data_IF_633863781686
#
_entry.id   IF_633863781686
#
_cell.length_a   1.000
_cell.length_b   1.000
_cell.length_c   1.000
_cell.angle_alpha   90.00
_cell.angle_beta   90.00
_cell.angle_gamma   90.00
#
_symmetry.space_group_name_H-M   'P 1'
#
loop_
_entity.id
_entity.type
_entity.pdbx_description
1 polymer ?
#
# COMPACT_ATOMS: atom_id res chain seq x y z
N UNK A 1 50.70 -13.98 -16.77
CA UNK A 1 50.52 -12.70 -17.33
C UNK A 1 49.34 -13.08 -18.05
N UNK A 2 48.00 -12.20 -18.09
CA UNK A 2 47.92 -10.73 -17.83
C UNK A 2 46.42 -10.82 -17.43
N UNK A 3 45.60 -10.41 -16.31
CA UNK A 3 44.75 -9.99 -16.15
C UNK A 3 43.44 -9.26 -17.09
N UNK A 4 42.13 -10.28 -16.58
CA UNK A 4 41.06 -9.99 -17.39
C UNK A 4 40.34 -8.84 -16.02
N UNK A 5 40.45 -7.94 -16.28
CA UNK A 5 40.07 -6.70 -15.24
C UNK A 5 38.87 -6.55 -15.65
N UNK A 6 37.91 -6.59 -14.25
CA UNK A 6 36.70 -5.89 -14.65
C UNK A 6 36.02 -4.80 -14.71
N UNK A 7 34.83 -4.21 -15.47
CA UNK A 7 34.19 -2.80 -15.23
C UNK A 7 33.15 -3.10 -16.32
N UNK A 8 31.43 -3.45 -15.84
CA UNK A 8 31.07 -2.52 -15.75
C UNK A 8 29.86 -2.77 -15.05
N UNK A 9 28.95 -2.88 -13.68
CA UNK A 9 28.05 -3.41 -12.97
C UNK A 9 27.02 -2.77 -11.79
N UNK A 10 27.52 -1.25 -11.79
CA UNK A 10 27.53 -1.14 -10.39
C UNK A 10 26.36 0.02 -10.32
N UNK A 11 25.55 0.83 -11.35
CA UNK A 11 24.81 1.59 -12.16
C UNK A 11 23.51 1.41 -11.83
N UNK A 12 22.42 0.38 -12.27
CA UNK A 12 21.33 -0.20 -12.60
C UNK A 12 20.71 -0.83 -11.42
N UNK A 13 21.47 -1.81 -10.44
CA UNK A 13 21.79 -2.74 -9.84
C UNK A 13 21.16 -1.82 -8.04
N UNK A 14 22.17 -0.98 -7.84
CA UNK A 14 21.25 -0.37 -6.79
C UNK A 14 19.96 0.55 -6.82
N UNK A 15 19.89 1.16 -7.78
CA UNK A 15 18.39 2.26 -8.07
C UNK A 15 17.15 1.38 -7.64
N UNK A 16 17.24 0.02 -8.72
CA UNK A 16 16.31 -1.04 -9.04
C UNK A 16 16.15 -1.58 -7.65
N UNK A 17 17.23 -1.74 -6.31
CA UNK A 17 17.20 -2.33 -5.13
C UNK A 17 16.28 -1.47 -4.42
N UNK A 18 16.56 -0.39 -4.55
CA UNK A 18 16.10 0.97 -3.83
C UNK A 18 14.66 0.96 -3.78
N UNK A 19 14.32 1.03 -5.05
CA UNK A 19 12.42 0.72 -5.14
C UNK A 19 11.85 -0.44 -5.06
N UNK A 20 12.61 -1.88 -4.95
CA UNK A 20 12.29 -2.69 -4.42
C UNK A 20 11.98 -2.65 -2.73
N UNK A 21 13.08 -2.45 -2.26
CA UNK A 21 13.15 -1.63 -1.12
C UNK A 21 11.75 -1.27 0.11
N UNK A 22 12.05 0.04 -0.85
CA UNK A 22 10.96 0.92 -0.97
C UNK A 22 9.33 0.26 -0.89
N UNK A 23 9.31 -0.51 -2.16
CA UNK A 23 8.00 -1.59 -1.97
C UNK A 23 7.93 -2.35 -0.64
N UNK A 24 8.54 -3.17 -0.71
CA UNK A 24 8.60 -3.78 1.06
C UNK A 24 8.63 -3.00 2.10
N UNK A 25 8.57 -1.90 2.10
CA UNK A 25 8.22 -0.72 3.69
C UNK A 25 7.11 -0.38 3.64
N UNK A 26 6.62 -0.25 2.47
CA UNK A 26 5.16 -0.22 1.83
C UNK A 26 4.14 -1.04 2.59
N UNK A 27 4.70 -2.19 1.69
CA UNK A 27 3.66 -3.13 1.97
C UNK A 27 3.27 -3.65 3.68
N UNK A 28 4.60 -3.77 4.27
CA UNK A 28 5.17 -3.73 5.53
C UNK A 28 4.12 -3.29 6.88
N UNK A 29 3.89 -1.55 6.01
CA UNK A 29 3.90 -0.48 6.36
C UNK A 29 2.66 0.49 6.28
N UNK A 30 1.61 -0.24 5.62
CA UNK A 30 0.77 0.84 4.36
C UNK A 30 0.35 2.14 5.21
N UNK A 31 0.04 2.08 6.33
CA UNK A 31 -0.74 2.96 7.19
C UNK A 31 0.15 3.66 7.53
N UNK A 32 1.29 3.66 7.52
CA UNK A 32 2.47 4.92 7.85
C UNK A 32 2.35 6.16 6.63
N UNK A 33 2.76 7.15 7.18
CA UNK A 33 2.26 8.54 6.62
C UNK A 33 3.76 8.71 5.12
N UNK A 34 3.32 7.87 4.09
CA UNK A 34 4.49 8.06 3.23
C UNK A 34 3.75 9.25 2.24
N UNK A 35 4.81 10.33 2.31
CA UNK A 35 4.41 11.33 1.24
C UNK A 35 5.62 10.78 -0.04
N UNK A 36 5.52 11.50 -1.05
CA UNK A 36 6.07 11.17 -2.09
C UNK A 36 7.64 12.09 -1.45
N UNK A 37 8.03 13.02 -0.63
CA UNK A 37 9.16 13.26 -0.34
C UNK A 37 9.80 12.78 0.83
N UNK A 38 9.22 11.87 1.90
CA UNK A 38 9.68 11.18 2.28
C UNK A 38 10.36 9.72 2.26
N UNK A 39 9.56 9.27 1.10
CA UNK A 39 10.09 8.14 0.72
C UNK A 39 11.06 8.69 -0.49
N UNK A 40 11.31 9.41 -0.85
CA UNK A 40 12.63 9.98 -1.99
C UNK A 40 14.01 10.07 -0.87
N UNK A 41 13.21 10.63 0.33
CA UNK A 41 14.08 11.00 1.31
C UNK A 41 14.97 9.23 1.87
N UNK A 42 13.74 8.43 2.02
CA UNK A 42 14.51 6.91 2.68
C UNK A 42 14.99 6.49 1.91
N UNK A 43 14.86 6.54 0.38
CA UNK A 43 15.72 5.86 -0.64
C UNK A 43 17.00 6.27 -1.37
N UNK A 44 17.13 7.77 -1.30
CA UNK A 44 18.41 7.90 -1.40
C UNK A 44 18.06 8.95 -2.90
N UNK A 45 16.83 9.00 -3.03
CA UNK A 45 16.44 9.23 -4.95
C UNK A 45 15.50 10.71 -4.35
N UNK A 46 16.10 11.53 -5.61
CA UNK A 46 15.01 12.32 -6.27
C UNK A 46 13.41 11.94 -6.55
N UNK A 47 12.52 12.96 -5.64
CA UNK A 47 10.92 12.68 -6.22
C UNK A 47 10.51 12.19 -7.87
N UNK A 48 11.44 12.70 -8.52
CA UNK A 48 11.29 12.68 -9.94
C UNK A 48 11.50 11.50 -10.23
N UNK A 49 12.88 10.84 -9.73
CA UNK A 49 13.52 9.64 -10.14
C UNK A 49 12.86 8.65 -9.80
N UNK A 50 12.17 8.65 -8.51
CA UNK A 50 11.21 7.50 -7.63
C UNK A 50 9.47 7.63 -8.55
N UNK A 51 9.46 8.57 -8.63
CA UNK A 51 8.09 8.42 -9.36
C UNK A 51 8.33 7.91 -10.93
N UNK A 52 9.11 8.23 -11.50
CA UNK A 52 9.44 7.81 -12.93
C UNK A 52 9.42 6.53 -12.98
N UNK A 53 10.80 6.14 -12.03
CA UNK A 53 11.33 4.78 -12.05
C UNK A 53 10.31 3.64 -11.24
N UNK A 54 9.62 4.27 -10.44
CA UNK A 54 8.83 3.15 -9.23
C UNK A 54 7.42 2.53 -10.62
N UNK A 55 6.74 3.95 -11.22
CA UNK A 55 6.22 3.58 -12.38
C UNK A 55 7.04 2.51 -13.16
N UNK A 56 7.74 2.77 -13.83
CA UNK A 56 8.33 1.92 -15.01
C UNK A 56 8.84 0.47 -14.45
N UNK A 57 9.05 0.06 -12.98
CA UNK A 57 9.45 -0.97 -12.73
C UNK A 57 8.27 -1.76 -12.22
N UNK A 58 7.24 -1.11 -11.45
CA UNK A 58 5.61 -1.57 -11.55
C UNK A 58 4.74 -1.55 -12.25
N UNK A 59 4.63 -0.91 -12.78
CA UNK A 59 3.40 -0.57 -13.94
C UNK A 59 2.60 0.03 -13.28
N UNK A 60 2.61 0.75 -12.27
CA UNK A 60 1.89 1.71 -11.50
C UNK A 60 2.56 2.84 -10.74
N UNK A 61 1.80 4.16 -10.50
CA UNK A 61 2.67 5.08 -10.35
C UNK A 61 2.34 5.15 -8.64
N UNK A 62 3.28 5.39 -7.50
CA UNK A 62 3.82 5.37 -6.29
C UNK A 62 2.65 5.59 -4.91
N UNK A 63 2.05 6.89 -5.76
CA UNK A 63 0.61 6.99 -5.04
C UNK A 63 -0.38 6.26 -5.52
N UNK A 64 -0.76 5.67 -6.67
CA UNK A 64 -1.57 4.51 -6.91
C UNK A 64 -1.95 3.37 -5.87
N UNK A 65 -0.63 2.93 -6.47
CA UNK A 65 0.40 1.26 -5.15
C UNK A 65 -0.39 1.82 -3.59
N UNK A 66 0.19 2.78 -3.30
CA UNK A 66 0.03 3.12 -1.69
C UNK A 66 -1.52 3.07 -1.68
N UNK A 67 -2.30 3.88 -2.31
CA UNK A 67 -3.81 3.74 -1.87
C UNK A 67 -4.28 2.56 -1.78
N UNK A 68 -4.07 1.42 -3.08
CA UNK A 68 -4.25 0.17 -3.14
C UNK A 68 -4.07 -0.53 -1.52
N UNK A 69 -2.59 -0.42 -1.01
CA UNK A 69 -2.38 -1.25 0.01
C UNK A 69 -3.03 -0.77 1.23
N UNK A 70 -3.20 0.83 1.20
CA UNK A 70 -3.96 1.37 2.21
C UNK A 70 -5.70 0.62 2.12
N UNK A 71 -6.42 0.69 1.15
CA UNK A 71 -7.82 0.26 0.91
C UNK A 71 -7.50 -1.56 0.96
N UNK A 72 -6.67 -2.25 0.77
CA UNK A 72 -6.77 -3.58 1.48
C UNK A 72 -6.89 -3.79 2.85
N UNK A 73 -5.48 -2.56 3.82
CA UNK A 73 -5.85 -2.63 4.89
C UNK A 73 -7.00 -2.58 5.43
N UNK A 74 -7.37 -1.09 4.94
CA UNK A 74 -8.91 -0.96 5.54
C UNK A 74 -10.01 -2.18 5.16
N UNK A 75 -10.05 -3.10 4.13
CA UNK A 75 -10.65 -3.89 3.64
C UNK A 75 -10.83 -4.96 4.73
N UNK A 76 -9.30 -5.56 5.35
CA UNK A 76 -9.25 -6.53 6.15
C UNK A 76 -9.57 -5.67 7.45
N UNK A 77 -9.00 -4.85 7.72
CA UNK A 77 -9.83 -4.32 9.40
C UNK A 77 -11.35 -4.17 9.51
N UNK A 78 -12.10 -3.25 8.11
CA UNK A 78 -13.83 -3.80 8.38
C UNK A 78 -14.17 -5.26 8.48
N UNK A 79 -13.25 -6.12 7.77
CA UNK A 79 -13.99 -7.82 8.08
C UNK A 79 -13.39 -8.57 9.43
N UNK A 80 -12.14 -8.25 9.69
CA UNK A 80 -12.24 -8.76 11.08
C UNK A 80 -12.13 -8.00 12.17
N UNK A 81 -12.16 -6.70 12.26
CA UNK A 81 -12.87 -5.76 13.85
C UNK A 81 -14.13 -4.93 13.64
N UNK A 82 -14.62 -4.84 14.84
CA UNK A 82 -15.42 -4.28 15.20
C UNK A 82 -15.15 -3.08 15.38
N UNK A 83 -13.90 -2.51 15.23
CA UNK A 83 -13.25 -1.24 14.96
C UNK A 83 -14.39 0.16 14.86
N UNK A 84 -14.11 0.98 15.61
CA UNK A 84 -14.75 2.33 15.17
C UNK A 84 -14.25 2.82 13.55
N UNK A 85 -15.19 3.20 12.57
CA UNK A 85 -14.67 3.19 11.05
C UNK A 85 -13.40 4.69 11.12
N UNK A 86 -13.81 5.61 12.39
CA UNK A 86 -12.33 6.73 12.32
C UNK A 86 -11.46 6.30 12.58
N UNK A 87 -11.45 5.06 13.54
CA UNK A 87 -10.03 4.09 13.91
C UNK A 87 -9.60 3.69 12.79
N UNK A 88 -9.99 3.05 11.46
CA UNK A 88 -9.69 1.96 10.71
C UNK A 88 -9.41 3.23 9.60
N UNK A 89 -9.87 4.26 9.60
CA UNK A 89 -9.39 5.54 8.73
C UNK A 89 -8.07 6.38 8.95
N UNK A 90 -8.16 6.02 10.27
CA UNK A 90 -6.34 6.50 10.48
C UNK A 90 -5.26 5.30 10.65
N UNK A 91 -5.47 4.33 10.86
CA UNK A 91 -5.06 2.91 11.00
C UNK A 91 -4.78 2.83 9.29
N UNK A 92 -5.49 3.01 8.44
CA UNK A 92 -5.61 2.85 7.25
C UNK A 92 -4.40 4.21 6.37
N UNK A 93 -3.97 5.08 7.35
CA UNK A 93 -3.03 6.17 6.51
C UNK A 93 -3.95 6.89 6.11
N UNK A 94 -4.98 7.18 6.10
CA UNK A 94 -6.31 8.16 5.41
C UNK A 94 -6.43 9.35 6.09
N UNK A 95 -6.05 11.00 5.71
CA UNK A 95 -6.08 11.82 6.43
C UNK A 95 -7.49 12.04 6.60
N UNK A 96 -8.66 11.96 5.86
CA UNK A 96 -9.90 12.48 5.83
C UNK A 96 -10.68 11.47 5.77
N UNK A 97 -11.75 11.10 6.36
CA UNK A 97 -12.76 10.14 5.95
C UNK A 97 -13.73 10.43 4.75
N UNK A 98 -13.46 11.38 4.08
CA UNK A 98 -14.41 11.99 3.25
C UNK A 98 -13.67 11.44 1.87
N UNK A 99 -12.29 11.63 1.63
CA UNK A 99 -11.19 10.91 1.14
C UNK A 99 -11.40 9.30 0.82
N UNK A 100 -11.14 8.89 2.41
CA UNK A 100 -11.80 7.29 2.30
C UNK A 100 -12.64 6.41 1.54
N UNK A 101 -13.75 7.65 2.27
CA UNK A 101 -15.13 6.97 1.70
C UNK A 101 -15.22 6.58 0.14
N UNK A 102 -14.74 7.83 -0.27
CA UNK A 102 -14.76 8.15 -1.91
C UNK A 102 -13.73 7.02 -2.60
N UNK A 103 -12.77 7.19 -2.36
CA UNK A 103 -11.60 5.52 -2.60
C UNK A 103 -12.26 4.29 -2.46
N UNK A 104 -12.57 4.32 -1.16
CA UNK A 104 -12.79 2.94 -0.90
C UNK A 104 -14.63 2.10 -1.85
N UNK A 105 -14.82 3.33 -1.51
CA UNK A 105 -16.20 3.29 -2.30
C UNK A 105 -16.04 2.86 -4.05
N UNK A 106 -14.84 3.78 -4.67
CA UNK A 106 -14.42 3.61 -6.10
C UNK A 106 -13.82 2.36 -6.15
N UNK A 107 -13.06 1.66 -5.12
CA UNK A 107 -12.46 0.18 -5.03
C UNK A 107 -13.25 -0.68 -5.16
N UNK A 108 -14.44 -0.94 -4.24
CA UNK A 108 -15.22 -1.90 -3.95
C UNK A 108 -16.87 -2.09 -4.15
N UNK A 109 -16.98 -0.71 -5.21
CA UNK A 109 -17.92 -0.47 -5.62
C UNK A 109 -19.65 0.07 -3.92
N UNK A 110 -19.46 -0.07 -3.28
CA UNK A 110 -19.96 -0.49 -1.61
C UNK A 110 -19.26 0.67 -0.98
N UNK A 111 -20.10 1.16 0.24
CA UNK A 111 -19.41 1.86 1.40
C UNK A 111 -18.85 0.93 2.48
N UNK A 112 -17.51 1.81 2.94
CA UNK A 112 -16.82 0.87 4.21
C UNK A 112 -18.22 0.30 5.09
N UNK A 113 -19.03 0.78 5.75
CA UNK A 113 -20.32 0.74 6.50
C UNK A 113 -20.75 -0.75 6.15
N UNK A 114 -21.38 -0.34 4.63
CA UNK A 114 -21.94 -1.92 3.83
C UNK A 114 -21.01 -2.77 3.90
N UNK A 115 -19.82 -2.82 3.53
CA UNK A 115 -18.51 -3.42 3.16
C UNK A 115 -18.79 -4.31 5.01
N UNK A 116 -18.76 -3.75 5.62
CA UNK A 116 -18.60 -4.47 6.99
C UNK A 116 -19.85 -5.15 6.91
N UNK A 117 -21.14 -4.49 6.65
CA UNK A 117 -22.26 -5.47 7.01
C UNK A 117 -22.08 -6.67 6.40
N UNK A 118 -21.88 -6.72 5.06
CA UNK A 118 -21.95 -7.75 4.01
C UNK A 118 -20.67 -8.87 4.52
N UNK A 119 -19.45 -8.72 5.32
CA UNK A 119 -18.75 -9.36 5.42
C UNK A 119 -19.11 -10.10 7.40
N UNK A 120 -20.28 -9.24 8.12
CA UNK A 120 -20.55 -9.74 9.19
C UNK A 120 -21.40 -10.64 8.99
N UNK A 121 -22.32 -10.71 7.69
CA UNK A 121 -23.33 -11.38 8.07
C UNK A 121 -22.88 -13.28 7.05
N UNK A 122 -21.68 -12.94 6.63
CA UNK A 122 -20.86 -14.03 6.35
C UNK A 122 -20.60 -14.88 7.85
N UNK A 123 -20.42 -14.15 8.72
CA UNK A 123 -19.48 -14.79 9.87
C UNK A 123 -20.77 -15.33 10.36
N UNK A 124 -22.23 -15.52 10.88
CA UNK A 124 -23.58 -15.90 11.37
C UNK A 124 -24.03 -16.99 10.65
N UNK A 125 -24.08 -17.08 9.38
CA UNK A 125 -24.62 -18.44 8.94
C UNK A 125 -23.53 -19.51 8.59
N UNK A 126 -21.95 -18.97 8.84
CA UNK A 126 -20.95 -19.92 8.39
C UNK A 126 -20.48 -20.62 9.85
N UNK A 127 -20.24 -19.98 11.20
CA UNK A 127 -20.28 -19.98 12.60
C UNK A 127 -21.27 -21.18 12.72
N UNK A 128 -22.85 -20.90 12.86
CA UNK A 128 -23.76 -21.57 13.22
C UNK A 128 -23.92 -23.50 12.07
N UNK A 129 -22.92 -23.34 11.72
CA UNK A 129 -22.70 -25.04 10.69
C UNK A 129 -21.88 -25.62 11.10
N UNK A 130 -20.83 -25.28 12.39
CA UNK A 130 -19.68 -25.47 13.11
C UNK A 130 -19.77 -25.60 14.34
N UNK A 131 -20.95 -25.94 14.97
CA UNK A 131 -21.50 -26.34 16.11
C UNK A 131 -22.32 -27.67 16.42
#
# INVERSE_FOLDING_TARGET
MNASATITAGGNNDYSQRLYALKREMEASPGQHYTIQSAAKQSCMSTSSLTTGFKRLFGISFHRYLLSLRLLLAASLLAETYEPLNAIVKKAGFVTASGFNKAFKKRYGVSPSAFRLHYSKWDYENFSKRS
#
